data_IF_990714352125
#
_entry.id   IF_990714352125
#
_cell.length_a   1.000
_cell.length_b   1.000
_cell.length_c   1.000
_cell.angle_alpha   90.00
_cell.angle_beta   90.00
_cell.angle_gamma   90.00
#
_symmetry.space_group_name_H-M   'P 1'
#
loop_
_entity.id
_entity.type
_entity.pdbx_description
1 polymer ?
#
# COMPACT_ATOMS: atom_id res chain seq x y z
N UNK A 1 14.50 2.05 17.27
CA UNK A 1 13.33 2.76 17.83
C UNK A 1 13.49 3.90 16.68
N UNK A 2 14.11 4.95 15.91
CA UNK A 2 14.14 5.83 14.63
C UNK A 2 13.92 5.02 13.14
N UNK A 3 14.49 3.80 13.05
CA UNK A 3 14.18 3.32 12.01
C UNK A 3 12.97 2.88 11.77
N UNK A 4 12.50 2.41 12.63
CA UNK A 4 10.66 2.00 12.47
C UNK A 4 9.97 2.87 12.54
N UNK A 5 10.25 4.12 12.97
CA UNK A 5 9.61 5.72 13.27
C UNK A 5 9.58 6.20 11.62
N UNK A 6 10.84 5.94 10.84
CA UNK A 6 11.35 6.49 9.82
C UNK A 6 10.70 5.98 8.49
N UNK A 7 10.54 4.42 8.61
CA UNK A 7 9.85 3.79 7.62
C UNK A 7 8.32 3.81 7.66
N UNK A 8 7.83 3.86 8.88
CA UNK A 8 6.42 4.15 9.25
C UNK A 8 6.09 5.79 8.50
N UNK A 9 6.80 6.95 9.01
CA UNK A 9 6.64 7.84 8.04
C UNK A 9 6.75 7.93 6.48
N UNK A 10 7.24 7.14 6.05
CA UNK A 10 7.82 6.81 4.69
C UNK A 10 6.67 6.17 3.91
N UNK A 11 6.04 5.25 4.58
CA UNK A 11 4.50 4.82 4.35
C UNK A 11 3.71 5.70 4.16
N UNK A 12 3.58 6.74 5.23
CA UNK A 12 2.59 7.83 5.51
C UNK A 12 2.47 8.79 4.11
N UNK A 13 4.17 8.79 4.15
CA UNK A 13 4.17 9.72 3.02
C UNK A 13 3.44 9.50 1.03
N UNK A 14 4.11 8.11 1.34
CA UNK A 14 3.30 7.44 0.06
C UNK A 14 2.13 7.09 0.54
N UNK A 15 1.47 7.20 0.71
CA UNK A 15 0.14 7.14 0.98
C UNK A 15 -0.85 8.65 0.64
N UNK A 16 0.00 9.83 1.36
CA UNK A 16 -0.02 11.09 1.29
C UNK A 16 -0.09 11.41 -0.72
N UNK A 17 1.43 11.10 -1.35
CA UNK A 17 1.13 10.98 -2.55
C UNK A 17 0.62 10.35 -3.48
N UNK A 18 -0.23 9.18 -3.28
CA UNK A 18 -0.62 7.95 -3.66
C UNK A 18 -2.49 8.92 -3.72
N UNK A 19 -2.55 9.38 -2.58
CA UNK A 19 -4.18 10.10 -2.59
C UNK A 19 -3.85 11.23 -3.30
N UNK A 20 -3.03 11.90 -3.30
CA UNK A 20 -2.53 13.66 -3.97
C UNK A 20 -2.65 12.90 -5.45
N UNK A 21 -2.10 11.78 -6.24
CA UNK A 21 -2.40 11.69 -7.28
C UNK A 21 -3.68 11.33 -7.73
N UNK A 22 -4.28 10.32 -7.00
CA UNK A 22 -5.73 9.52 -7.09
C UNK A 22 -6.83 11.08 -7.44
N UNK A 23 -6.24 12.19 -6.82
CA UNK A 23 -7.06 13.38 -6.50
C UNK A 23 -7.21 14.09 -7.96
N UNK A 24 -5.71 14.03 -8.46
CA UNK A 24 -5.73 14.61 -9.59
C UNK A 24 -6.27 14.10 -11.48
N UNK A 25 -5.93 12.69 -10.83
CA UNK A 25 -6.63 12.08 -11.74
C UNK A 25 -8.04 11.85 -11.72
N UNK A 26 -8.73 12.40 -10.40
CA UNK A 26 -10.15 12.36 -10.61
C UNK A 26 -10.42 13.16 -11.16
N UNK A 27 -9.67 14.91 -11.16
CA UNK A 27 -10.40 15.69 -11.59
C UNK A 27 -9.73 16.16 -13.14
N UNK A 28 -8.66 15.26 -13.73
CA UNK A 28 -8.35 14.65 -15.11
C UNK A 28 -10.28 14.46 -15.69
N UNK A 29 -10.19 13.01 -15.16
CA UNK A 29 -11.41 12.53 -15.92
C UNK A 29 -12.68 12.83 -15.32
N UNK A 30 -12.59 14.24 -14.65
CA UNK A 30 -14.22 14.83 -13.88
C UNK A 30 -14.98 13.40 -13.53
N UNK A 31 -14.33 12.16 -12.61
CA UNK A 31 -15.13 11.58 -11.62
C UNK A 31 -14.00 11.20 -10.83
N UNK A 32 -14.71 10.86 -9.80
CA UNK A 32 -13.66 9.69 -8.64
C UNK A 32 -13.40 8.82 -9.04
N UNK A 33 -11.90 8.92 -9.42
CA UNK A 33 -10.84 7.79 -9.72
C UNK A 33 -10.18 7.47 -8.68
N UNK A 34 -10.24 5.83 -8.36
CA UNK A 34 -9.05 5.76 -6.94
C UNK A 34 -8.28 4.43 -7.75
N UNK A 35 -7.05 4.47 -7.36
CA UNK A 35 -6.25 3.26 -7.71
C UNK A 35 -6.04 2.06 -7.07
N UNK A 36 -6.14 0.98 -7.35
CA UNK A 36 -6.00 -0.25 -6.04
C UNK A 36 -4.37 0.06 -5.87
N UNK A 37 -4.44 -0.55 -4.75
CA UNK A 37 -2.67 -1.03 -5.03
C UNK A 37 -1.56 -1.93 -5.57
N UNK A 38 -2.74 -2.63 -5.99
CA UNK A 38 -2.02 -3.79 -7.31
C UNK A 38 -1.39 -2.50 -8.61
N UNK A 39 -2.39 -1.57 -8.90
CA UNK A 39 -2.05 -0.97 -9.66
C UNK A 39 -1.46 0.11 -9.47
N UNK A 40 -1.28 0.98 -8.35
CA UNK A 40 -0.41 1.48 -8.25
C UNK A 40 1.17 0.90 -8.24
N UNK A 41 0.93 -0.43 -7.65
CA UNK A 41 2.21 -1.12 -7.72
C UNK A 41 2.64 -1.26 -9.29
N UNK A 42 1.73 -1.78 -10.10
CA UNK A 42 2.21 -2.08 -11.31
C UNK A 42 2.95 -0.81 -12.07
N UNK A 43 2.71 0.34 -11.99
CA UNK A 43 2.47 1.49 -12.27
C UNK A 43 4.37 1.97 -11.97
N UNK A 44 4.34 1.58 -10.63
CA UNK A 44 6.30 2.07 -9.97
C UNK A 44 7.11 0.80 -10.78
N UNK A 45 6.34 -0.39 -10.76
CA UNK A 45 7.55 -1.59 -11.51
C UNK A 45 6.39 -2.87 -11.58
N UNK A 46 6.24 -2.99 -12.97
CA UNK A 46 5.14 -3.69 -13.45
C UNK A 46 6.19 -5.50 -13.19
N UNK A 47 6.70 -5.58 -13.47
CA UNK A 47 7.73 -7.21 -13.73
C UNK A 47 7.81 -7.57 -12.05
N UNK A 48 7.75 -6.86 -11.23
CA UNK A 48 7.81 -7.35 -9.91
C UNK A 48 6.58 -7.47 -9.25
N UNK A 49 5.43 -6.64 -9.73
CA UNK A 49 4.11 -6.99 -9.44
C UNK A 49 3.74 -8.43 -10.17
N UNK A 50 4.44 -8.51 -11.58
CA UNK A 50 3.97 -9.30 -12.26
C UNK A 50 4.32 -10.73 -11.84
N UNK A 51 5.73 -10.72 -11.32
CA UNK A 51 6.12 -11.84 -10.66
C UNK A 51 5.27 -12.28 -9.17
N UNK A 52 4.86 -11.31 -8.36
CA UNK A 52 4.57 -11.02 -7.13
C UNK A 52 2.96 -12.16 -7.44
N UNK A 53 2.08 -11.34 -8.49
CA UNK A 53 1.12 -12.07 -8.25
C UNK A 53 0.99 -13.72 -9.11
N UNK A 54 1.81 -14.07 -9.90
CA UNK A 54 2.23 -15.15 -10.28
C UNK A 54 2.73 -16.27 -9.74
N UNK A 55 3.88 -15.63 -8.18
CA UNK A 55 3.78 -16.61 -7.10
C UNK A 55 2.22 -16.68 -6.35
N UNK A 56 1.31 -15.89 -6.16
CA UNK A 56 0.49 -15.81 -5.33
C UNK A 56 -0.69 -16.66 -6.19
N UNK A 57 -0.51 -16.80 -7.69
CA UNK A 57 -1.49 -17.95 -7.97
C UNK A 57 -1.08 -19.23 -7.84
N UNK A 58 0.36 -19.37 -8.07
CA UNK A 58 0.85 -21.03 -7.87
C UNK A 58 1.87 -21.79 -6.93
N UNK A 59 2.04 -20.22 -5.81
CA UNK A 59 3.19 -20.84 -4.50
C UNK A 59 2.52 -20.68 -3.48
N UNK A 60 1.63 -19.08 -3.29
CA UNK A 60 1.29 -19.22 -2.25
C UNK A 60 -0.01 -20.05 -1.31
N UNK A 61 -0.20 -20.66 0.08
CA UNK A 61 -0.52 -21.38 0.52
C UNK A 61 -2.27 -20.77 -0.01
N UNK A 62 -3.22 -21.57 -0.08
CA UNK A 62 -4.19 -21.76 -1.02
C UNK A 62 -5.17 -20.64 -0.03
N UNK A 63 -4.78 -20.90 1.55
CA UNK A 63 -5.60 -19.61 2.92
C UNK A 63 -5.17 -18.12 2.36
N UNK A 64 -4.02 -18.27 1.71
CA UNK A 64 -3.38 -16.39 1.67
C UNK A 64 -3.58 -16.07 0.79
N UNK A 65 -4.18 -16.90 -0.61
CA UNK A 65 -4.34 -16.11 -1.72
C UNK A 65 -5.37 -15.23 -1.83
N UNK A 66 -6.73 -15.38 -1.12
CA UNK A 66 -7.73 -14.27 -1.07
C UNK A 66 -7.50 -12.96 -0.14
N UNK A 67 -6.80 -13.27 0.79
CA UNK A 67 -6.16 -11.73 1.35
C UNK A 67 -5.18 -11.16 0.90
N UNK A 68 -4.35 -11.77 -0.12
CA UNK A 68 -3.34 -11.19 -0.72
C UNK A 68 -4.29 -10.31 -1.82
N UNK A 69 -5.15 -10.81 -2.61
CA UNK A 69 -5.61 -10.49 -3.66
C UNK A 69 -6.76 -9.52 -3.35
N UNK A 70 -7.29 -9.59 -1.80
CA UNK A 70 -8.18 -8.16 -1.02
C UNK A 70 -7.52 -7.16 -0.67
N UNK A 71 -6.27 -7.29 -0.34
CA UNK A 71 -5.11 -6.37 0.09
C UNK A 71 -5.01 -5.34 -1.50
N UNK A 72 -4.39 -6.17 -2.45
CA UNK A 72 -4.25 -5.66 -3.87
C UNK A 72 -5.21 -4.76 -4.32
N UNK A 73 -6.68 -5.34 -3.86
CA UNK A 73 -7.65 -4.62 -4.78
C UNK A 73 -7.86 -3.16 -3.46
N UNK A 74 -7.77 -3.01 -2.54
CA UNK A 74 -8.08 -1.77 -1.70
C UNK A 74 -7.11 -0.82 -2.50
N UNK A 75 -7.99 0.47 -2.21
CA UNK A 75 -6.68 2.09 -2.61
C UNK A 75 -5.67 2.13 -1.65
N UNK A 76 -4.67 2.65 -3.07
CA UNK A 76 -3.27 2.40 -2.35
C UNK A 76 -3.15 3.17 -1.42
N UNK A 77 -3.72 4.41 -1.21
CA UNK A 77 -3.28 4.95 -0.08
C UNK A 77 -3.73 4.54 1.21
N UNK A 78 -4.69 3.74 1.09
CA UNK A 78 -5.24 3.19 2.23
C UNK A 78 -4.46 2.36 2.77
N UNK A 79 -4.22 1.26 2.17
CA UNK A 79 -2.95 0.05 2.49
C UNK A 79 -1.69 0.98 2.98
N UNK A 80 -1.42 2.05 2.27
CA UNK A 80 0.14 2.28 2.82
C UNK A 80 -0.25 3.06 3.53
N UNK A 81 -1.32 3.98 3.98
CA UNK A 81 -1.57 4.57 4.98
C UNK A 81 -1.75 3.72 6.68
N UNK A 82 -2.11 2.87 5.95
CA UNK A 82 -2.56 1.74 7.44
C UNK A 82 -1.27 0.88 8.06
N UNK A 83 -0.45 0.16 7.13
CA UNK A 83 1.27 0.07 7.28
C UNK A 83 1.79 0.85 8.10
N UNK A 84 2.02 2.33 7.41
CA UNK A 84 2.43 3.70 8.28
C UNK A 84 2.44 3.76 9.53
N UNK A 85 0.55 4.17 9.76
CA UNK A 85 -0.20 4.42 11.26
C UNK A 85 0.20 3.25 12.04
N UNK A 86 0.46 1.51 11.99
CA UNK A 86 0.53 0.86 12.71
C UNK A 86 1.85 1.10 13.30
N UNK A 87 2.64 0.97 11.91
CA UNK A 87 4.47 1.00 12.83
C UNK A 87 4.63 2.55 13.16
N UNK A 88 4.36 3.68 12.95
CA UNK A 88 4.18 4.93 13.78
C UNK A 88 4.02 4.24 15.12
N UNK A 89 2.29 3.87 15.43
CA UNK A 89 1.69 3.70 17.18
C UNK A 89 2.62 2.66 17.69
N UNK A 90 3.09 1.08 17.13
CA UNK A 90 4.34 0.43 17.71
C UNK A 90 5.45 1.13 18.07
N UNK A 91 6.23 2.47 17.07
CA UNK A 91 7.22 2.74 17.61
C UNK A 91 7.22 3.59 18.55
N UNK A 92 5.97 4.12 19.00
CA UNK A 92 5.30 5.26 19.62
C UNK A 92 4.85 4.45 20.94
N UNK A 93 4.43 3.14 21.21
CA UNK A 93 4.34 2.37 22.37
C UNK A 93 5.19 1.63 22.95
N UNK A 94 6.30 1.29 21.87
CA UNK A 94 7.38 0.77 22.46
C UNK A 94 8.74 1.96 23.34
N UNK A 95 8.33 3.34 23.07
CA UNK A 95 9.17 4.36 24.43
C UNK A 95 8.63 4.83 25.19
N UNK A 96 7.03 4.15 25.78
CA UNK A 96 6.78 4.39 26.73
C UNK A 96 7.38 3.60 28.01
N UNK A 97 7.79 2.54 28.16
CA UNK A 97 8.73 2.03 28.99
C UNK A 97 9.94 2.61 29.19
#
# INVERSE_FOLDING_TARGET
>A
MFIVRLIGLLFIIAALMALGSDAFLSLENGAVTIRSFGELWALINQSSHDWFTGWVGSGAPEGLVNPINTVLSYPSWAVLGAIGIVLAGLAALLRRD
#
